data_IF_425589618104
#
_entry.id   IF_425589618104
#
_cell.length_a   1.000
_cell.length_b   1.000
_cell.length_c   1.000
_cell.angle_alpha   90.00
_cell.angle_beta   90.00
_cell.angle_gamma   90.00
#
_symmetry.space_group_name_H-M   'P 1'
#
loop_
_entity.id
_entity.type
_entity.pdbx_description
1 polymer ?
#
# COMPACT_ATOMS: atom_id res chain seq x y z
N UNK A 1 36.00 -5.30 14.77
CA UNK A 1 34.80 -4.03 15.07
C UNK A 1 33.46 -4.27 16.34
N UNK A 2 33.03 -3.31 16.55
CA UNK A 2 32.02 -3.83 17.13
C UNK A 2 30.81 -3.61 16.13
N UNK A 3 30.42 -4.24 15.61
CA UNK A 3 29.25 -4.40 14.59
C UNK A 3 28.05 -4.84 15.56
N UNK A 4 26.80 -3.82 15.80
CA UNK A 4 25.45 -4.08 16.18
C UNK A 4 24.88 -4.99 15.16
N UNK A 5 23.64 -5.69 16.24
CA UNK A 5 22.88 -6.54 15.47
C UNK A 5 22.72 -6.19 14.11
N UNK A 6 22.23 -5.39 13.64
CA UNK A 6 21.70 -4.48 12.17
C UNK A 6 22.88 -4.45 11.54
N UNK A 7 24.13 -3.99 11.52
CA UNK A 7 25.10 -4.22 11.03
C UNK A 7 25.56 -5.77 10.65
N UNK A 8 25.07 -6.04 11.53
CA UNK A 8 25.64 -7.98 10.97
C UNK A 8 24.65 -7.87 10.46
N UNK A 9 22.97 -7.96 10.54
CA UNK A 9 22.05 -8.59 8.99
C UNK A 9 22.41 -7.39 7.97
N UNK A 10 22.74 -6.30 7.91
CA UNK A 10 23.58 -5.78 6.77
C UNK A 10 24.63 -6.72 6.09
N UNK A 11 25.42 -7.21 6.85
CA UNK A 11 26.38 -7.98 5.88
C UNK A 11 25.98 -9.35 5.68
N UNK A 12 24.98 -10.04 6.13
CA UNK A 12 24.38 -11.17 5.82
C UNK A 12 23.29 -10.84 4.05
N UNK A 13 22.92 -9.71 4.20
CA UNK A 13 21.69 -9.26 2.93
C UNK A 13 23.47 -9.20 1.77
N UNK A 14 24.20 -8.69 2.30
CA UNK A 14 25.08 -8.37 1.19
C UNK A 14 25.54 -9.51 0.52
N UNK A 15 26.11 -10.82 1.42
CA UNK A 15 26.18 -12.21 0.82
C UNK A 15 25.17 -12.80 0.39
N UNK A 16 23.95 -12.45 0.96
CA UNK A 16 22.99 -12.79 -0.17
C UNK A 16 22.85 -12.49 -1.56
N UNK A 17 22.95 -11.46 -1.62
CA UNK A 17 23.08 -10.12 -2.80
C UNK A 17 24.35 -10.71 -3.36
N UNK A 18 25.49 -11.29 -2.92
CA UNK A 18 26.66 -11.29 -3.70
C UNK A 18 26.29 -12.84 -4.80
N UNK A 19 25.77 -13.73 -3.87
CA UNK A 19 25.32 -15.16 -4.25
C UNK A 19 24.60 -14.91 -5.11
N UNK A 20 23.49 -13.94 -5.62
CA UNK A 20 22.76 -13.46 -6.75
C UNK A 20 23.58 -13.21 -7.74
N UNK A 21 24.12 -11.80 -7.38
CA UNK A 21 25.16 -11.38 -8.76
C UNK A 21 26.02 -12.45 -9.61
N UNK A 22 26.23 -13.68 -8.88
CA UNK A 22 27.28 -14.82 -9.50
C UNK A 22 26.30 -15.29 -10.22
N UNK A 23 24.86 -15.84 -9.63
CA UNK A 23 23.41 -16.28 -10.33
C UNK A 23 23.76 -15.26 -11.27
N UNK A 24 23.02 -14.32 -11.66
CA UNK A 24 23.25 -13.55 -12.62
C UNK A 24 24.51 -13.30 -13.57
N UNK A 25 25.84 -13.47 -13.44
CA UNK A 25 26.70 -13.09 -13.95
C UNK A 25 26.88 -14.27 -15.04
N UNK A 26 26.40 -15.81 -14.32
CA UNK A 26 26.48 -16.83 -15.26
C UNK A 26 25.27 -17.41 -16.51
N UNK A 27 24.34 -15.79 -15.91
CA UNK A 27 22.87 -16.03 -17.06
C UNK A 27 21.87 -16.61 -16.19
N UNK A 28 21.82 -17.31 -15.47
CA UNK A 28 20.74 -17.79 -14.48
C UNK A 28 19.95 -16.75 -14.02
N UNK A 29 18.99 -17.37 -14.17
CA UNK A 29 17.58 -16.46 -13.52
C UNK A 29 17.02 -16.51 -12.38
N UNK A 30 17.16 -15.43 -11.37
CA UNK A 30 16.71 -15.52 -9.71
C UNK A 30 15.41 -15.79 -9.81
N UNK A 31 15.53 -16.74 -8.27
CA UNK A 31 14.27 -16.46 -7.53
C UNK A 31 14.22 -15.73 -6.57
N UNK A 32 13.13 -15.58 -6.24
CA UNK A 32 12.70 -14.31 -5.22
C UNK A 32 13.07 -14.16 -4.24
N UNK A 33 13.96 -15.49 -3.07
CA UNK A 33 15.30 -14.61 -2.17
C UNK A 33 16.33 -14.00 -2.45
N UNK A 34 16.90 -14.27 -3.80
CA UNK A 34 18.07 -13.93 -4.27
C UNK A 34 17.92 -12.25 -5.08
N UNK A 35 16.37 -12.16 -5.87
CA UNK A 35 16.05 -10.97 -6.57
C UNK A 35 16.02 -9.64 -5.67
N UNK A 36 14.98 -10.30 -4.32
CA UNK A 36 15.00 -8.92 -3.28
C UNK A 36 16.35 -8.94 -2.89
N UNK A 37 17.27 -9.83 -2.42
CA UNK A 37 18.44 -9.48 -1.49
C UNK A 37 19.78 -8.72 -2.73
N UNK A 38 19.40 -8.78 -4.51
CA UNK A 38 20.06 -8.25 -4.88
C UNK A 38 19.64 -6.76 -5.01
N UNK A 39 18.41 -6.72 -4.96
CA UNK A 39 17.69 -5.12 -5.01
C UNK A 39 17.42 -4.58 -4.30
N UNK A 40 17.64 -5.00 -2.93
CA UNK A 40 17.90 -4.53 -1.46
C UNK A 40 19.30 -3.79 -1.13
N UNK A 41 20.29 -4.74 -1.70
CA UNK A 41 21.75 -4.51 -1.85
C UNK A 41 22.33 -3.46 -2.89
N UNK A 42 21.57 -3.00 -3.58
CA UNK A 42 21.86 -1.98 -4.55
C UNK A 42 20.92 -1.11 -4.10
N UNK A 43 20.00 -0.63 -3.54
CA UNK A 43 19.05 0.01 -2.46
C UNK A 43 19.89 0.69 -2.09
N UNK A 44 20.74 -0.26 -0.70
CA UNK A 44 21.28 0.56 0.81
C UNK A 44 23.00 0.79 0.23
N UNK A 45 23.48 0.67 -1.14
CA UNK A 45 24.61 1.16 -1.78
C UNK A 45 24.36 2.66 -2.17
N UNK A 46 23.17 2.61 -3.03
CA UNK A 46 22.91 4.01 -3.71
C UNK A 46 22.92 5.05 -2.65
N UNK A 47 21.91 4.43 -1.32
CA UNK A 47 21.68 5.43 -0.43
C UNK A 47 22.98 5.74 0.68
N UNK A 48 23.43 4.96 0.52
CA UNK A 48 25.36 5.23 0.84
C UNK A 48 25.88 6.31 0.38
N UNK A 49 25.60 6.15 -1.30
CA UNK A 49 26.28 7.07 -1.77
C UNK A 49 25.17 8.77 -2.23
N UNK A 50 24.38 8.14 -1.40
CA UNK A 50 23.75 9.78 -1.17
C UNK A 50 22.61 9.78 -2.18
N UNK A 51 22.11 8.81 -3.17
CA UNK A 51 20.94 9.69 -3.94
C UNK A 51 20.16 9.35 -3.46
N UNK A 52 18.95 10.28 -4.54
CA UNK A 52 17.36 10.86 -3.96
C UNK A 52 16.61 9.54 -3.58
N UNK A 53 16.04 9.79 -2.68
CA UNK A 53 14.89 8.61 -2.89
C UNK A 53 14.22 8.30 -3.68
N UNK A 54 13.67 9.33 -4.58
CA UNK A 54 12.76 8.54 -5.56
C UNK A 54 13.69 8.16 -6.59
N UNK A 55 14.99 8.58 -6.81
CA UNK A 55 15.84 8.29 -7.74
C UNK A 55 15.88 7.09 -7.23
N UNK A 56 16.24 6.20 -6.30
CA UNK A 56 16.53 5.31 -5.80
C UNK A 56 15.34 4.26 -6.25
N UNK A 57 13.81 4.83 -5.69
CA UNK A 57 12.88 3.83 -6.11
C UNK A 57 12.61 3.44 -7.71
N UNK A 58 13.56 4.33 -8.70
CA UNK A 58 13.20 4.45 -9.82
C UNK A 58 13.86 3.44 -10.35
N UNK A 59 14.98 3.42 -10.22
CA UNK A 59 16.17 2.21 -10.16
C UNK A 59 15.96 1.09 -9.80
N UNK A 60 15.76 0.88 -8.68
CA UNK A 60 14.91 -0.21 -8.06
C UNK A 60 14.68 -1.10 -8.97
N UNK A 61 13.37 -0.05 -9.48
CA UNK A 61 12.38 -1.16 -10.52
C UNK A 61 13.19 -1.77 -12.01
N UNK A 62 14.42 -0.95 -12.14
CA UNK A 62 14.78 -1.07 -13.77
C UNK A 62 16.00 -2.31 -12.99
N UNK A 63 16.42 -2.60 -12.23
CA UNK A 63 17.48 -3.10 -11.82
C UNK A 63 17.63 -4.92 -12.56
N UNK A 64 16.95 -5.40 -12.52
CA UNK A 64 16.51 -7.13 -13.22
C UNK A 64 15.29 -6.66 -14.06
N UNK A 65 15.32 -7.40 -15.23
CA UNK A 65 14.71 -7.51 -16.46
C UNK A 65 13.89 -8.57 -16.12
N UNK A 66 13.01 -8.53 -16.70
CA UNK A 66 11.77 -10.22 -17.05
C UNK A 66 12.53 -11.64 -17.58
N UNK A 67 13.41 -11.04 -17.97
CA UNK A 67 14.54 -12.57 -18.34
C UNK A 67 15.12 -12.95 -17.52
N UNK A 68 15.53 -11.73 -16.41
CA UNK A 68 16.33 -12.22 -15.00
C UNK A 68 16.03 -12.85 -13.98
N UNK A 69 14.51 -12.30 -13.80
CA UNK A 69 13.71 -13.31 -12.55
C UNK A 69 13.08 -14.45 -13.35
N UNK A 70 12.80 -15.64 -12.26
CA UNK A 70 12.03 -17.23 -12.65
C UNK A 70 10.97 -16.41 -12.77
N UNK A 71 9.53 -17.27 -13.76
CA UNK A 71 8.54 -17.34 -14.00
C UNK A 71 7.88 -17.02 -12.83
N UNK A 72 6.69 -16.32 -12.15
CA UNK A 72 6.24 -16.01 -11.08
C UNK A 72 6.97 -15.34 -9.84
N UNK A 73 8.02 -14.95 -10.06
CA UNK A 73 8.54 -13.88 -9.06
C UNK A 73 7.72 -12.48 -8.77
N UNK A 74 7.39 -11.82 -9.99
CA UNK A 74 6.27 -10.58 -9.81
C UNK A 74 5.40 -10.86 -9.13
N UNK A 75 4.61 -12.13 -9.12
CA UNK A 75 3.63 -12.01 -8.20
C UNK A 75 3.76 -12.47 -6.65
N UNK A 76 5.47 -13.23 -6.81
CA UNK A 76 5.55 -13.41 -5.31
C UNK A 76 6.07 -11.96 -4.82
N UNK A 77 6.33 -11.11 -5.28
CA UNK A 77 7.22 -10.29 -4.31
C UNK A 77 6.57 -9.13 -5.32
N UNK A 78 5.15 -8.63 -4.68
CA UNK A 78 4.49 -7.19 -4.87
C UNK A 78 5.63 -6.09 -4.31
N UNK A 79 6.06 -6.03 -3.09
CA UNK A 79 6.78 -4.77 -2.48
C UNK A 79 8.58 -5.57 -2.09
N UNK A 80 8.84 -4.68 -2.16
CA UNK A 80 10.31 -4.66 -1.42
C UNK A 80 10.80 -3.45 -0.81
N UNK A 81 10.74 -3.55 0.60
CA UNK A 81 11.06 -2.70 1.58
C UNK A 81 12.40 -2.65 2.23
N UNK A 82 13.35 -2.00 2.29
CA UNK A 82 14.64 -2.03 3.31
C UNK A 82 14.98 -0.59 3.55
N UNK A 83 15.58 -0.53 4.92
CA UNK A 83 15.85 0.66 5.69
C UNK A 83 17.31 0.56 5.06
N UNK A 84 17.59 1.74 4.51
CA UNK A 84 19.21 1.88 4.14
C UNK A 84 19.48 3.55 4.93
N UNK A 85 20.86 3.49 5.13
CA UNK A 85 21.64 4.32 5.47
C UNK A 85 22.20 5.10 4.60
N UNK A 86 21.34 6.82 4.88
CA UNK A 86 21.83 7.53 4.05
C UNK A 86 22.75 8.82 4.84
N UNK A 87 23.33 9.75 4.11
CA UNK A 87 23.97 10.48 4.89
C UNK A 87 23.23 11.23 5.72
N UNK A 88 22.06 11.78 5.80
CA UNK A 88 21.31 12.26 6.43
C UNK A 88 20.47 11.24 7.57
N UNK A 89 21.12 9.73 7.73
CA UNK A 89 20.48 9.08 8.82
C UNK A 89 20.02 8.28 7.79
N UNK A 90 19.04 7.11 8.72
CA UNK A 90 18.43 5.43 8.18
C UNK A 90 17.07 6.17 8.05
N UNK A 91 16.86 5.40 6.55
CA UNK A 91 15.48 6.10 6.54
C UNK A 91 14.59 4.47 5.26
N UNK A 92 13.54 4.34 5.48
CA UNK A 92 12.85 3.36 4.82
C UNK A 92 12.71 3.42 3.19
N UNK A 93 13.15 2.53 3.05
CA UNK A 93 13.25 2.18 0.64
C UNK A 93 11.68 1.50 0.61
N UNK A 94 10.86 1.75 0.32
CA UNK A 94 9.83 1.39 -0.37
C UNK A 94 9.49 1.54 -1.58
N UNK A 95 9.53 -0.01 -2.40
CA UNK A 95 9.57 -0.37 -4.07
C UNK A 95 8.67 -1.56 -4.57
N UNK A 96 7.19 -0.56 -4.54
CA UNK A 96 6.26 -1.52 -5.23
C UNK A 96 6.73 -2.30 -6.38
N UNK A 97 6.16 -3.36 -6.31
CA UNK A 97 6.22 -3.85 -7.80
C UNK A 97 8.02 -3.86 -8.21
N UNK A 98 8.23 -4.20 -7.78
CA UNK A 98 10.06 -4.21 -7.99
C UNK A 98 10.35 -4.96 -9.75
N UNK A 99 9.71 -6.25 -9.99
CA UNK A 99 9.66 -6.68 -10.95
C UNK A 99 8.79 -6.53 -11.91
N UNK A 100 7.97 -5.57 -12.17
CA UNK A 100 6.73 -5.59 -12.67
C UNK A 100 5.49 -6.04 -12.14
N UNK A 101 4.20 -5.88 -13.21
CA UNK A 101 2.99 -6.08 -12.45
C UNK A 101 3.50 -7.98 -12.80
N UNK A 102 2.08 -8.56 -11.83
CA UNK A 102 1.78 -9.85 -12.09
C UNK A 102 1.20 -9.85 -13.46
N UNK A 103 1.20 -11.10 -14.36
CA UNK A 103 0.62 -11.65 -15.25
C UNK A 103 -1.14 -12.08 -14.71
N UNK A 104 -2.09 -12.07 -15.17
CA UNK A 104 -3.38 -12.55 -15.24
C UNK A 104 -3.09 -14.15 -14.70
N UNK A 105 -2.47 -14.94 -14.83
CA UNK A 105 -2.31 -16.24 -14.53
C UNK A 105 -1.86 -16.38 -13.49
N UNK A 106 -0.70 -15.55 -12.45
CA UNK A 106 0.04 -15.65 -12.23
C UNK A 106 -0.12 -16.35 -10.54
N UNK A 107 1.08 -17.06 -10.21
CA UNK A 107 0.23 -17.76 -8.53
C UNK A 107 -0.66 -16.80 -7.55
N UNK A 108 -1.43 -17.39 -6.80
CA UNK A 108 -1.95 -16.80 -6.49
C UNK A 108 -3.43 -15.43 -7.03
N UNK A 109 -3.48 -15.44 -8.25
CA UNK A 109 -3.83 -14.88 -9.16
C UNK A 109 -6.04 -14.97 -8.61
N UNK A 110 -6.82 -14.26 -8.63
CA UNK A 110 -7.92 -14.29 -7.80
C UNK A 110 -8.98 -14.58 -9.36
N UNK A 111 -9.86 -15.88 -9.41
CA UNK A 111 -10.62 -15.38 -10.79
C UNK A 111 -11.97 -15.07 -9.85
N UNK A 112 -12.30 -14.09 -9.86
CA UNK A 112 -13.91 -13.71 -9.26
C UNK A 112 -14.55 -13.95 -11.08
N UNK A 113 -15.76 -14.14 -10.51
CA UNK A 113 -17.37 -14.17 -11.48
C UNK A 113 -17.22 -12.56 -11.93
N UNK A 114 -17.82 -13.12 -13.16
CA UNK A 114 -18.77 -11.57 -13.69
C UNK A 114 -19.97 -10.88 -12.77
N UNK A 115 -20.28 -9.92 -12.45
CA UNK A 115 -21.24 -9.53 -12.03
C UNK A 115 -20.66 -7.89 -10.90
N UNK A 116 -22.09 -7.68 -9.83
CA UNK A 116 -21.54 -6.76 -9.14
C UNK A 116 -22.09 -7.75 -7.95
N UNK A 117 -21.48 -6.78 -6.67
CA UNK A 117 -21.71 -7.25 -5.35
C UNK A 117 -23.12 -6.04 -4.91
N UNK A 118 -24.38 -5.78 -4.42
CA UNK A 118 -24.90 -5.20 -3.81
C UNK A 118 -24.32 -5.20 -2.53
N UNK A 119 -24.06 -3.98 -2.14
CA UNK A 119 -23.93 -3.80 -0.79
C UNK A 119 -25.12 -3.29 0.57
N UNK A 120 -24.80 -3.79 1.72
CA UNK A 120 -26.46 -3.79 2.48
C UNK A 120 -27.40 -4.07 2.10
N UNK A 121 -27.61 -4.86 0.82
CA UNK A 121 -28.88 -5.17 0.63
C UNK A 121 -30.39 -5.35 1.65
N UNK A 122 -31.86 -5.05 0.75
CA UNK A 122 -32.67 -4.99 2.08
C UNK A 122 -32.68 -3.56 3.03
N UNK A 123 -31.67 -2.88 3.07
CA UNK A 123 -31.41 -1.88 4.17
C UNK A 123 -32.52 -0.44 3.97
N UNK A 124 -32.86 0.36 4.54
CA UNK A 124 -33.49 1.29 4.46
C UNK A 124 -32.25 2.59 4.14
N UNK A 125 -32.43 3.45 2.80
CA UNK A 125 -31.46 4.15 2.47
C UNK A 125 -31.97 5.57 2.24
N UNK A 126 -30.94 6.62 2.49
CA UNK A 126 -31.61 7.94 2.49
C UNK A 126 -30.15 8.80 1.65
N UNK A 127 -30.32 10.04 0.95
CA UNK A 127 -29.28 10.78 0.61
C UNK A 127 -29.50 11.82 1.76
N UNK A 128 -29.00 12.64 1.71
CA UNK A 128 -27.95 13.94 2.70
C UNK A 128 -27.30 14.09 2.13
N UNK A 129 -27.61 15.23 2.37
CA UNK A 129 -26.11 16.55 2.13
C UNK A 129 -25.31 17.03 3.60
N UNK A 130 -23.81 16.60 3.56
CA UNK A 130 -23.13 16.61 4.99
C UNK A 130 -22.10 17.81 4.46
N UNK A 131 -22.52 18.63 5.24
CA UNK A 131 -21.07 20.07 5.00
C UNK A 131 -20.67 20.25 6.42
N UNK A 132 -18.74 20.35 6.04
CA UNK A 132 -18.17 20.27 7.02
C UNK A 132 -18.30 21.48 6.93
N UNK A 133 -18.15 22.30 7.99
CA UNK A 133 -18.69 24.05 8.43
C UNK A 133 -17.10 24.16 9.23
N UNK A 134 -16.03 23.81 9.58
CA UNK A 134 -15.22 23.12 9.88
C UNK A 134 -13.85 24.03 8.88
N UNK A 135 -12.89 24.51 9.76
CA UNK A 135 -11.32 24.97 8.90
C UNK A 135 -10.33 23.54 8.89
N UNK A 136 -10.73 22.72 9.15
CA UNK A 136 -10.10 21.17 8.55
C UNK A 136 -11.13 19.89 7.93
N UNK A 137 -10.37 18.87 7.11
CA UNK A 137 -10.70 18.07 6.50
C UNK A 137 -11.51 17.24 7.79
N UNK A 138 -12.66 16.70 7.19
CA UNK A 138 -13.37 15.27 8.35
C UNK A 138 -12.98 14.32 7.56
N UNK A 139 -12.76 13.37 8.10
CA UNK A 139 -12.84 11.68 8.19
C UNK A 139 -13.83 10.80 8.34
N UNK A 140 -14.98 9.93 7.19
CA UNK A 140 -16.30 9.59 7.75
C UNK A 140 -15.94 8.53 7.94
N UNK A 141 -15.55 6.92 8.28
CA UNK A 141 -15.57 5.50 8.19
C UNK A 141 -17.05 5.07 7.43
N UNK A 142 -16.68 3.88 6.89
CA UNK A 142 -18.22 3.60 6.67
C UNK A 142 -18.87 2.89 8.12
N UNK A 143 -18.96 2.52 8.81
CA UNK A 143 -19.54 2.10 9.63
C UNK A 143 -19.68 3.24 11.01
N UNK A 144 -19.11 3.92 11.13
CA UNK A 144 -19.53 5.33 12.05
C UNK A 144 -20.70 5.98 12.22
N UNK A 145 -21.63 5.82 13.84
CA UNK A 145 -22.90 6.66 13.49
C UNK A 145 -22.80 7.75 13.35
N UNK A 146 -23.33 8.09 12.04
CA UNK A 146 -23.99 9.78 11.82
C UNK A 146 -24.34 10.43 12.25
N UNK A 147 -24.83 10.39 13.49
CA UNK A 147 -25.08 11.24 15.04
C UNK A 147 -24.33 11.30 15.73
N UNK A 148 -23.19 10.91 15.54
CA UNK A 148 -22.08 11.04 16.69
C UNK A 148 -20.71 11.99 15.38
N UNK A 149 -21.22 12.45 14.57
CA UNK A 149 -20.23 13.21 13.41
C UNK A 149 -19.66 14.60 14.32
N UNK A 150 -18.34 14.46 13.98
CA UNK A 150 -17.63 15.68 14.12
C UNK A 150 -18.96 16.94 14.47
N UNK A 151 -18.46 17.93 15.29
CA UNK A 151 -19.69 18.99 14.90
C UNK A 151 -19.63 20.02 14.35
N UNK A 152 -18.61 19.67 13.59
CA UNK A 152 -18.19 20.51 12.44
C UNK A 152 -19.15 20.47 11.27
N UNK A 153 -19.77 18.92 10.89
CA UNK A 153 -20.16 18.22 9.66
C UNK A 153 -21.82 18.59 10.07
N UNK A 154 -22.62 19.76 9.17
CA UNK A 154 -23.67 19.69 9.21
C UNK A 154 -24.56 19.12 8.58
N UNK A 155 -25.60 18.03 8.38
CA UNK A 155 -26.60 17.30 8.07
C UNK A 155 -28.36 18.36 7.44
N UNK A 156 -28.30 18.24 6.75
CA UNK A 156 -30.08 18.48 6.17
C UNK A 156 -30.93 17.46 6.70
N UNK A 157 -30.50 16.24 6.57
CA UNK A 157 -31.83 15.66 7.36
C UNK A 157 -30.88 14.18 8.84
N UNK A 158 -31.94 13.94 9.46
CA UNK A 158 -31.66 13.45 10.71
C UNK A 158 -30.67 11.94 10.49
N UNK A 159 -29.44 11.87 11.67
CA UNK A 159 -28.74 10.73 11.34
C UNK A 159 -28.77 9.75 12.20
N UNK A 160 -29.54 9.87 12.98
CA UNK A 160 -29.62 8.89 14.10
C UNK A 160 -30.18 7.71 13.65
N UNK A 161 -28.82 6.50 13.62
CA UNK A 161 -29.39 4.90 13.23
C UNK A 161 -28.53 5.02 11.68
N UNK A 162 -27.86 6.23 11.17
CA UNK A 162 -27.68 5.35 9.77
C UNK A 162 -25.94 5.51 10.10
N UNK A 163 -25.49 4.75 8.62
CA UNK A 163 -24.08 5.01 8.47
C UNK A 163 -23.63 5.38 6.97
N UNK A 164 -22.72 5.69 6.70
CA UNK A 164 -22.44 5.78 5.21
C UNK A 164 -22.95 4.52 4.67
N UNK A 165 -23.21 4.57 3.29
CA UNK A 165 -23.24 3.23 2.46
C UNK A 165 -22.57 3.59 1.31
N UNK A 166 -21.58 2.92 1.84
CA UNK A 166 -19.87 2.68 1.11
C UNK A 166 -19.57 1.44 1.53
N UNK A 167 -18.41 0.78 0.87
CA UNK A 167 -17.73 -0.67 1.09
C UNK A 167 -17.65 -0.50 2.79
N UNK A 168 -17.30 -1.78 2.97
CA UNK A 168 -16.61 -1.63 4.01
C UNK A 168 -15.30 -1.54 4.36
N UNK A 169 -14.87 -0.94 5.38
CA UNK A 169 -13.31 -0.67 5.80
C UNK A 169 -13.04 1.09 4.80
N UNK A 170 -13.39 1.27 3.96
CA UNK A 170 -13.16 2.49 3.63
C UNK A 170 -14.06 3.80 4.19
N UNK A 171 -13.31 4.94 3.63
CA UNK A 171 -14.14 6.08 4.35
C UNK A 171 -14.25 7.64 3.33
N UNK A 172 -14.95 8.01 3.86
CA UNK A 172 -15.54 9.67 2.93
C UNK A 172 -14.50 10.69 3.56
N UNK A 173 -13.67 11.37 2.81
CA UNK A 173 -13.30 12.70 2.96
C UNK A 173 -14.33 13.89 2.46
N UNK A 174 -14.85 14.86 3.57
CA UNK A 174 -15.04 16.58 3.35
C UNK A 174 -13.94 17.04 3.38
N UNK A 175 -13.70 18.32 2.82
CA UNK A 175 -13.17 19.28 3.00
C UNK A 175 -13.46 20.23 4.04
N UNK A 176 -12.23 20.88 4.07
CA UNK A 176 -12.93 22.26 4.79
C UNK A 176 -14.36 23.20 3.90
N UNK A 177 -15.15 23.49 4.25
CA UNK A 177 -16.25 23.99 3.74
C UNK A 177 -16.91 23.45 2.79
N UNK A 178 -16.36 21.79 2.69
CA UNK A 178 -17.24 20.89 1.67
C UNK A 178 -18.32 20.77 1.92
N UNK A 179 -19.69 20.90 1.03
CA UNK A 179 -20.93 20.52 0.69
C UNK A 179 -20.99 19.15 -0.09
N UNK A 180 -21.32 18.37 0.04
CA UNK A 180 -21.09 16.79 -0.38
C UNK A 180 -22.77 16.10 -0.17
N UNK A 181 -23.55 15.32 -1.17
CA UNK A 181 -24.21 15.19 -1.54
C UNK A 181 -23.64 13.08 -1.06
N UNK A 182 -24.16 12.42 0.06
CA UNK A 182 -24.17 10.77 0.15
C UNK A 182 -25.15 10.32 0.75
N UNK A 183 -25.03 8.78 -0.14
CA UNK A 183 -25.64 8.04 0.65
C UNK A 183 -25.56 7.23 1.70
N UNK A 184 -26.80 7.48 2.84
CA UNK A 184 -26.66 6.49 4.19
C UNK A 184 -27.64 5.34 4.05
N UNK A 185 -26.84 4.84 4.77
CA UNK A 185 -27.93 2.96 4.83
C UNK A 185 -28.20 2.75 6.61
N UNK A 186 -29.17 2.21 6.77
CA UNK A 186 -29.47 1.61 8.00
C UNK A 186 -28.53 1.10 8.68
N UNK A 187 -28.21 1.21 9.99
CA UNK A 187 -27.11 0.27 10.63
C UNK A 187 -28.39 -0.94 10.99
N UNK A 188 -27.02 -2.14 11.22
CA UNK A 188 -28.07 -2.96 11.66
C UNK A 188 -27.65 -3.90 13.13
N UNK A 189 -28.26 -4.66 13.58
CA UNK A 189 -27.65 -5.36 15.06
C UNK A 189 -28.59 -4.66 15.73
N UNK A 190 -28.92 -5.18 17.37
CA UNK A 190 -29.46 -4.81 18.23
C UNK A 190 -29.08 -3.36 19.10
N UNK A 191 -27.82 -2.57 18.61
CA UNK A 191 -27.70 -1.04 18.73
C UNK A 191 -26.61 -0.94 17.68
#
# INVERSE_FOLDING_TARGET
MHLTPREQERLNLFTAAELARRRLARGAPLGAPDAVAYVCDEICELAWDGVDIDEIVRRAGALLTADQVRPGVPAAVPVIQVEALFPHGSSLVHVSQPFGPPGPDAPGAVRAADGEIELAAGRERRTAWLHNTGERPVWISSHFPLDQLNPAVRSDVELAGFRLAVPAGTAVRLEAGERKELVLVAMGGSR
#
